data_IF_263363806043
#
_entry.id   IF_263363806043
#
_cell.length_a   1.000
_cell.length_b   1.000
_cell.length_c   1.000
_cell.angle_alpha   90.00
_cell.angle_beta   90.00
_cell.angle_gamma   90.00
#
_symmetry.space_group_name_H-M   'P 1'
#
loop_
_entity.id
_entity.type
_entity.pdbx_description
1 polymer ?
#
# COMPACT_ATOMS: atom_id res chain seq x y z
N UNK A 1 -13.09 1.17 22.95
CA UNK A 1 -12.29 1.23 22.18
C UNK A 1 -11.74 2.36 21.49
N UNK A 2 -10.15 2.80 21.79
CA UNK A 2 -10.16 3.97 20.92
C UNK A 2 -8.90 3.59 19.33
N UNK A 3 -8.98 4.43 18.35
CA UNK A 3 -7.99 4.33 17.15
C UNK A 3 -6.90 4.44 17.56
N UNK A 4 -6.04 3.32 16.69
CA UNK A 4 -4.44 3.13 17.02
C UNK A 4 -3.90 3.99 16.10
N UNK A 5 -4.26 4.78 14.76
CA UNK A 5 -3.49 5.12 13.86
C UNK A 5 -2.83 4.87 13.21
N UNK A 6 -0.91 5.16 13.08
CA UNK A 6 -0.17 4.69 12.43
C UNK A 6 0.21 3.12 13.05
N UNK A 7 0.29 2.79 14.73
CA UNK A 7 0.51 1.59 15.11
C UNK A 7 -0.13 0.41 14.14
N UNK A 8 -1.48 0.64 13.69
CA UNK A 8 -1.93 -0.43 12.60
C UNK A 8 -0.93 -0.63 11.40
N UNK A 9 0.04 0.12 10.78
CA UNK A 9 0.66 -0.25 10.20
C UNK A 9 1.89 -1.54 10.58
N UNK A 10 1.92 -1.83 11.73
CA UNK A 10 2.75 -3.08 12.39
C UNK A 10 2.24 -4.48 11.80
N UNK A 11 0.90 -4.38 11.89
CA UNK A 11 0.01 -5.60 11.39
C UNK A 11 0.00 -5.53 9.94
N UNK A 12 -0.30 -4.61 9.41
CA UNK A 12 0.17 -4.79 7.60
C UNK A 12 1.35 -5.38 6.81
N UNK A 13 2.37 -4.55 7.66
CA UNK A 13 3.79 -5.01 7.65
C UNK A 13 3.83 -6.60 7.97
N UNK A 14 3.54 -7.07 9.27
CA UNK A 14 3.53 -8.31 9.46
C UNK A 14 2.60 -9.07 8.14
N UNK A 15 1.34 -9.08 7.58
CA UNK A 15 0.64 -9.40 6.74
C UNK A 15 1.36 -9.52 5.65
N UNK A 16 1.97 -8.56 5.08
CA UNK A 16 3.41 -8.32 3.88
C UNK A 16 3.99 -10.09 4.28
N UNK A 17 4.78 -9.86 5.38
CA UNK A 17 5.77 -10.83 5.33
C UNK A 17 5.25 -12.28 5.67
N UNK A 18 3.81 -12.25 6.28
CA UNK A 18 3.02 -14.37 6.11
C UNK A 18 3.24 -13.96 4.84
N UNK A 19 2.23 -13.54 3.64
CA UNK A 19 2.64 -13.88 2.35
C UNK A 19 3.56 -14.05 2.02
N UNK A 20 4.89 -13.34 2.21
CA UNK A 20 6.44 -13.55 2.32
C UNK A 20 7.11 -14.94 1.99
N UNK A 21 6.75 -15.70 3.71
CA UNK A 21 6.66 -16.35 3.82
C UNK A 21 6.42 -18.07 3.11
N UNK A 22 4.67 -17.32 2.83
CA UNK A 22 4.63 -18.32 1.96
C UNK A 22 4.61 -19.02 0.77
N UNK A 23 5.47 -17.62 0.22
CA UNK A 23 6.26 -17.43 -1.54
C UNK A 23 4.88 -17.17 -2.27
N UNK A 24 3.73 -16.29 -1.73
CA UNK A 24 2.97 -15.92 -2.29
C UNK A 24 3.41 -14.33 -3.17
N UNK A 25 4.20 -13.50 -2.29
CA UNK A 25 4.95 -12.58 -2.46
C UNK A 25 6.26 -12.54 -2.49
N UNK A 26 7.01 -11.48 -3.60
CA UNK A 26 8.74 -11.53 -3.41
C UNK A 26 8.47 -10.26 -2.63
N UNK A 27 9.86 -9.82 -1.49
CA UNK A 27 9.91 -8.41 -1.27
C UNK A 27 10.70 -6.98 -2.22
N UNK A 28 11.41 -8.52 -3.78
CA UNK A 28 11.65 -7.26 -4.38
C UNK A 28 11.10 -7.29 -5.56
N UNK A 29 10.32 -8.19 -5.94
CA UNK A 29 8.66 -8.05 -7.23
C UNK A 29 8.33 -6.95 -7.23
N UNK A 30 7.95 -6.19 -8.60
CA UNK A 30 7.39 -5.26 -8.53
C UNK A 30 5.99 -5.58 -8.23
N UNK A 31 5.30 -4.30 -7.91
CA UNK A 31 3.75 -4.22 -7.49
C UNK A 31 3.11 -4.69 -8.37
N UNK A 32 3.33 -4.05 -10.08
CA UNK A 32 2.93 -4.47 -11.24
C UNK A 32 2.21 -5.83 -11.49
N UNK A 33 3.33 -6.79 -10.80
CA UNK A 33 3.39 -8.22 -11.36
C UNK A 33 1.85 -8.65 -10.31
N UNK A 34 1.39 -7.87 -9.18
CA UNK A 34 0.35 -8.45 -8.42
C UNK A 34 -1.25 -7.63 -8.71
N UNK A 35 -0.80 -6.20 -8.62
CA UNK A 35 -1.90 -4.83 -9.11
C UNK A 35 -2.37 -4.76 -10.38
N UNK A 36 -2.89 -4.99 -11.18
CA UNK A 36 -3.34 -4.50 -12.42
C UNK A 36 -3.69 -2.95 -12.74
N UNK A 37 -3.71 -2.40 -13.72
CA UNK A 37 -4.02 -1.27 -14.04
C UNK A 37 -3.22 0.46 -13.18
N UNK A 38 -1.84 -0.15 -13.18
CA UNK A 38 -1.25 0.83 -12.26
C UNK A 38 -0.97 1.86 -13.27
N UNK A 39 -0.53 3.31 -12.65
CA UNK A 39 0.39 4.39 -13.25
C UNK A 39 1.82 3.84 -13.73
N UNK A 40 2.04 4.55 -15.57
CA UNK A 40 3.40 4.33 -15.96
C UNK A 40 4.24 4.75 -14.84
N UNK A 41 4.51 5.57 -14.25
CA UNK A 41 5.40 6.31 -13.13
C UNK A 41 5.49 5.04 -12.13
N UNK A 42 4.73 4.15 -11.52
CA UNK A 42 4.85 3.57 -10.33
C UNK A 42 5.81 2.08 -11.51
N UNK A 43 6.02 1.79 -12.49
CA UNK A 43 6.44 0.72 -12.83
C UNK A 43 7.72 0.30 -12.45
N UNK A 44 8.76 0.94 -11.45
CA UNK A 44 9.81 0.62 -10.80
C UNK A 44 9.46 0.34 -9.12
N UNK A 45 8.07 0.43 -8.40
CA UNK A 45 7.83 0.09 -7.36
C UNK A 45 7.71 -1.12 -6.77
N UNK A 46 8.90 -1.59 -5.98
CA UNK A 46 8.69 -2.81 -5.34
C UNK A 46 8.03 -2.97 -3.78
N UNK A 47 7.18 -4.11 -3.51
CA UNK A 47 7.05 -4.13 -2.21
C UNK A 47 7.90 -3.29 -1.44
N UNK A 48 9.25 -4.31 -1.26
CA UNK A 48 9.87 -3.23 -0.17
C UNK A 48 10.02 -2.10 -0.19
N UNK A 49 10.01 -1.03 -1.41
CA UNK A 49 10.05 0.25 -1.08
C UNK A 49 8.39 1.09 -0.85
N UNK A 50 7.54 -0.22 -0.33
CA UNK A 50 6.34 0.36 0.03
C UNK A 50 6.66 0.54 1.73
N UNK A 51 6.99 -0.97 1.75
CA UNK A 51 6.99 -1.23 3.29
C UNK A 51 7.95 -0.30 3.73
N UNK A 52 8.77 -0.04 3.23
CA UNK A 52 10.24 0.93 4.06
C UNK A 52 9.66 2.53 3.59
N UNK A 53 8.50 2.91 3.53
CA UNK A 53 8.69 4.50 2.83
C UNK A 53 9.57 4.92 1.66
N UNK A 54 10.05 4.14 0.44
CA UNK A 54 10.91 4.85 0.16
C UNK A 54 10.27 4.53 -1.34
N UNK A 55 9.15 4.67 -1.62
CA UNK A 55 8.29 4.38 -2.91
C UNK A 55 8.66 6.05 -3.94
N UNK A 56 8.07 6.71 -3.15
CA UNK A 56 7.80 7.93 -3.28
C UNK A 56 6.85 8.49 -3.23
N UNK A 57 5.49 7.89 -3.53
CA UNK A 57 4.21 8.05 -2.67
C UNK A 57 3.89 9.23 -1.71
N UNK A 58 2.96 10.56 -1.85
CA UNK A 58 2.70 10.92 -1.02
C UNK A 58 1.85 10.53 0.32
N UNK A 59 1.81 11.52 1.35
CA UNK A 59 0.82 11.31 2.10
C UNK A 59 -0.54 11.98 1.40
N UNK A 60 -1.86 11.07 2.02
CA UNK A 60 -3.10 12.04 2.10
C UNK A 60 -2.82 13.62 1.34
N UNK A 61 -3.50 13.98 0.20
CA UNK A 61 -3.80 15.44 0.24
C UNK A 61 -4.42 16.46 1.18
N UNK A 62 -4.31 17.81 1.39
CA UNK A 62 -4.57 18.51 2.08
C UNK A 62 -6.47 18.54 2.71
N UNK A 63 -6.65 18.17 1.97
CA UNK A 63 -7.99 18.52 1.48
C UNK A 63 -9.22 17.01 1.54
N UNK A 64 -8.22 15.50 1.96
CA UNK A 64 -8.71 14.53 2.50
C UNK A 64 -9.42 14.30 3.19
N UNK A 65 -10.91 13.96 3.00
CA UNK A 65 -12.16 13.73 3.88
C UNK A 65 -11.65 11.88 4.40
N UNK A 66 -11.21 12.22 5.63
CA UNK A 66 -10.87 11.04 6.60
C UNK A 66 -12.42 10.54 7.02
N UNK A 67 -13.70 11.11 7.24
CA UNK A 67 -14.61 10.84 7.56
C UNK A 67 -15.35 10.34 6.60
N UNK A 68 -15.10 10.54 5.27
CA UNK A 68 -16.16 9.88 3.97
C UNK A 68 -15.75 8.48 3.88
N UNK A 69 -16.57 7.85 3.78
CA UNK A 69 -16.99 6.54 3.29
C UNK A 69 -16.49 6.17 2.16
N UNK A 70 -15.44 5.79 1.59
CA UNK A 70 -14.99 5.13 0.09
C UNK A 70 -14.66 4.29 0.15
N UNK A 71 -14.82 3.26 -0.93
CA UNK A 71 -14.57 2.11 -1.31
C UNK A 71 -12.93 1.78 -1.53
N UNK A 72 -12.53 0.55 -1.46
CA UNK A 72 -10.93 0.65 -1.69
C UNK A 72 -10.72 0.95 -3.52
N UNK A 73 -11.39 0.44 -4.29
CA UNK A 73 -11.51 0.65 -5.45
C UNK A 73 -11.25 2.44 -5.60
N UNK A 74 -12.60 2.91 -5.10
CA UNK A 74 -12.19 4.58 -5.22
C UNK A 74 -11.51 5.33 -4.41
N UNK A 75 -10.60 5.05 -3.79
CA UNK A 75 -9.37 5.02 -3.20
C UNK A 75 -8.27 4.85 -4.20
N UNK A 76 -7.93 3.44 -4.37
CA UNK A 76 -6.96 3.26 -5.56
C UNK A 76 -7.09 4.28 -6.64
N UNK A 77 -8.37 4.53 -7.22
CA UNK A 77 -8.55 5.47 -8.28
C UNK A 77 -8.18 7.14 -8.01
N UNK A 78 -8.31 7.52 -6.74
CA UNK A 78 -7.89 8.48 -6.09
C UNK A 78 -6.27 8.60 -6.32
N UNK A 79 -5.60 7.77 -5.68
CA UNK A 79 -4.12 7.24 -5.05
C UNK A 79 -3.56 7.57 -6.79
N UNK A 80 -4.27 7.08 -8.07
CA UNK A 80 -3.53 7.20 -9.43
C UNK A 80 -3.59 8.26 -9.72
N UNK A 81 -4.21 9.55 -9.16
CA UNK A 81 -4.18 10.78 -9.73
C UNK A 81 -2.99 11.62 -9.15
N UNK A 82 -2.22 11.19 -7.88
CA UNK A 82 -1.64 11.74 -6.83
C UNK A 82 0.06 11.02 -7.95
N UNK A 83 0.75 12.54 -7.95
CA UNK A 83 2.25 12.46 -8.47
C UNK A 83 3.21 11.40 -7.43
N UNK A 84 3.85 10.78 -8.09
CA UNK A 84 5.16 10.49 -6.82
C UNK A 84 6.02 11.91 -6.66
N UNK A 85 6.15 12.13 -5.66
CA UNK A 85 7.36 13.55 -4.93
C UNK A 85 8.35 12.70 -5.68
N UNK A 86 9.09 11.45 -5.54
CA UNK A 86 10.79 11.50 -6.22
C UNK A 86 10.34 9.95 -6.58
N UNK A 87 11.81 9.44 -7.41
CA UNK A 87 11.62 8.42 -8.16
C UNK A 87 11.90 7.21 -6.46
N UNK A 88 11.15 5.95 -6.85
CA UNK A 88 11.37 4.29 -6.13
C UNK A 88 12.74 4.60 -5.52
N UNK A 89 12.89 4.44 -4.35
CA UNK A 89 14.59 4.30 -3.62
C UNK A 89 15.40 5.03 -3.48
N UNK A 90 14.95 6.35 -4.03
CA UNK A 90 16.09 7.29 -3.70
C UNK A 90 16.30 8.19 -2.03
N UNK A 91 14.71 8.25 -1.63
CA UNK A 91 14.90 8.48 -0.46
C UNK A 91 14.01 8.23 0.54
N UNK A 92 14.12 7.87 1.97
CA UNK A 92 13.33 7.61 2.68
C UNK A 92 12.06 9.11 2.85
N UNK A 93 10.79 8.26 2.89
CA UNK A 93 9.61 9.67 3.25
C UNK A 93 8.49 8.80 3.74
N UNK A 94 7.87 9.65 4.70
CA UNK A 94 6.78 8.76 5.55
C UNK A 94 5.75 9.09 4.71
N UNK A 95 4.82 7.62 4.42
CA UNK A 95 3.76 7.96 3.63
C UNK A 95 2.24 6.75 3.94
N UNK A 96 1.27 7.72 4.42
CA UNK A 96 0.15 6.67 4.21
C UNK A 96 -0.41 5.92 3.63
N UNK A 97 -0.50 6.83 2.07
CA UNK A 97 -0.79 5.49 0.58
C UNK A 97 0.13 4.77 0.18
N UNK A 98 1.23 4.70 0.53
CA UNK A 98 2.11 3.39 0.25
C UNK A 98 1.70 2.70 1.48
N UNK A 99 1.04 2.37 2.39
CA UNK A 99 0.28 1.37 3.20
C UNK A 99 -1.26 1.00 2.74
N UNK A 100 -1.50 2.08 2.54
CA UNK A 100 -2.99 1.77 1.67
C UNK A 100 -2.54 0.60 0.38
N UNK A 101 -1.65 1.25 -0.46
CA UNK A 101 -0.94 0.36 -1.42
C UNK A 101 -1.01 -1.34 -1.18
N UNK A 102 -0.52 -1.57 0.05
CA UNK A 102 0.05 -2.83 0.83
C UNK A 102 -1.52 -3.57 1.29
N UNK A 103 -2.55 -2.83 1.62
CA UNK A 103 -3.88 -3.72 1.69
C UNK A 103 -4.18 -3.60 0.57
N UNK A 104 -4.02 -2.91 -0.80
CA UNK A 104 -4.70 -3.26 -1.52
C UNK A 104 -3.98 -4.72 -2.28
N UNK A 105 -2.16 -4.64 -1.93
CA UNK A 105 -1.72 -5.48 -2.42
C UNK A 105 -2.06 -6.79 -1.72
N UNK A 106 -2.30 -6.90 -0.67
CA UNK A 106 -2.77 -8.09 0.18
C UNK A 106 -4.56 -8.93 -0.67
N UNK A 107 -5.35 -7.49 -0.63
CA UNK A 107 -6.55 -7.70 -1.41
C UNK A 107 -6.30 -8.68 -3.06
N UNK A 108 -5.18 -8.15 -3.78
CA UNK A 108 -5.58 -9.33 -5.01
C UNK A 108 -4.45 -10.05 -4.73
N UNK A 109 -3.96 -10.28 -3.87
CA UNK A 109 -2.64 -12.00 -3.59
C UNK A 109 -3.54 -12.99 -3.14
N UNK A 110 -4.70 -12.38 -2.15
CA UNK A 110 -5.48 -13.45 -1.35
C UNK A 110 -6.57 -13.89 -1.69
N UNK A 111 -7.39 -12.40 -2.37
CA UNK A 111 -9.17 -12.37 -2.78
C UNK A 111 -9.88 -12.08 -1.66
N UNK A 112 -9.29 -11.92 -0.46
CA UNK A 112 -9.80 -11.24 0.59
C UNK A 112 -9.91 -10.05 1.23
N UNK A 113 -10.91 -9.68 1.94
CA UNK A 113 -11.18 -8.59 2.42
C UNK A 113 -9.87 -8.12 3.55
N UNK A 114 -8.88 -6.94 3.46
CA UNK A 114 -7.72 -6.84 4.47
C UNK A 114 -8.30 -6.79 5.68
N UNK A 115 -9.26 -6.54 5.99
CA UNK A 115 -9.90 -6.97 7.45
C UNK A 115 -9.54 -8.14 7.83
N UNK A 116 -9.84 -9.05 7.27
CA UNK A 116 -10.81 -10.45 7.54
C UNK A 116 -9.38 -11.32 7.71
N UNK A 117 -8.37 -11.55 6.38
CA UNK A 117 -7.14 -11.87 6.26
C UNK A 117 -6.38 -11.44 8.07
N UNK A 118 -6.35 -9.97 8.43
CA UNK A 118 -5.62 -9.89 9.68
C UNK A 118 -6.08 -10.46 10.89
N UNK A 119 -7.34 -11.49 10.27
CA UNK A 119 -8.40 -12.06 11.92
C UNK A 119 -8.16 -13.51 12.18
N UNK A 120 -7.13 -13.88 10.91
CA UNK A 120 -6.81 -15.48 10.70
C UNK A 120 -5.38 -15.38 11.61
#
# INVERSE_FOLDING_TARGET
MFQSGSMGKQFTAMAIMILVERGEIELDSLIKEYIEDIPKEWKHITVRHLLTHTAGMSDYPDDFNYREDVTEDDMFELIKTIPLDFKPGKQFSYSNLGYIMLGILIREVTGEFYGDFLQK
#
